data_IF_126939186920
#
_entry.id   IF_126939186920
#
_cell.length_a   1.000
_cell.length_b   1.000
_cell.length_c   1.000
_cell.angle_alpha   90.00
_cell.angle_beta   90.00
_cell.angle_gamma   90.00
#
_symmetry.space_group_name_H-M   'P 1'
#
loop_
_entity.id
_entity.type
_entity.pdbx_description
1 polymer ?
#
# COMPACT_ATOMS: atom_id res chain seq x y z
N UNK A 1 15.86 8.07 13.00
CA UNK A 1 15.52 7.11 12.70
C UNK A 1 14.45 5.95 12.72
N UNK A 2 13.69 6.23 13.75
CA UNK A 2 12.57 5.48 13.70
C UNK A 2 11.40 5.87 12.44
N UNK A 3 10.90 6.93 12.13
CA UNK A 3 10.52 7.77 11.50
C UNK A 3 10.61 7.23 9.68
N UNK A 4 11.67 7.03 9.75
CA UNK A 4 12.92 6.81 8.41
C UNK A 4 11.78 5.63 7.38
N UNK A 5 12.11 4.34 8.67
CA UNK A 5 11.29 3.04 8.75
C UNK A 5 10.01 3.08 7.84
N UNK A 6 9.45 3.83 8.73
CA UNK A 6 7.49 4.03 8.63
C UNK A 6 7.34 4.56 7.11
N UNK A 7 8.12 5.87 6.72
CA UNK A 7 8.04 6.44 5.31
C UNK A 7 8.34 5.47 5.00
N UNK A 8 9.71 4.52 4.66
CA UNK A 8 9.98 2.97 3.82
C UNK A 8 8.91 2.26 3.85
N UNK A 9 8.31 2.28 4.85
CA UNK A 9 6.92 1.03 4.64
C UNK A 9 5.71 1.51 4.05
N UNK A 10 5.67 3.11 3.98
CA UNK A 10 4.68 3.06 3.44
C UNK A 10 4.87 3.32 2.09
N UNK A 11 6.19 4.00 1.48
CA UNK A 11 6.57 4.10 0.02
C UNK A 11 6.51 2.31 -0.65
N UNK A 12 7.24 1.63 0.17
CA UNK A 12 7.19 0.07 -0.39
C UNK A 12 5.94 -0.58 -0.72
N UNK A 13 4.39 -0.47 0.38
CA UNK A 13 2.99 -0.75 0.27
C UNK A 13 2.80 0.11 -1.30
N UNK A 14 3.09 1.35 -1.22
CA UNK A 14 2.48 2.25 -2.56
C UNK A 14 2.60 1.43 -3.64
N UNK A 15 4.53 1.12 -3.59
CA UNK A 15 5.11 0.60 -4.87
C UNK A 15 4.47 -0.99 -5.03
N UNK A 16 4.26 -2.00 -4.27
CA UNK A 16 3.44 -3.16 -4.66
C UNK A 16 2.49 -3.11 -5.11
N UNK A 17 1.62 -1.78 -4.53
CA UNK A 17 0.60 -2.04 -5.18
C UNK A 17 0.11 -1.54 -6.71
N UNK A 18 1.04 -0.33 -7.14
CA UNK A 18 1.02 0.00 -8.35
C UNK A 18 1.92 -1.29 -8.98
N UNK A 19 2.38 -2.34 -8.86
CA UNK A 19 2.88 -3.05 -9.52
C UNK A 19 1.59 -3.96 -9.79
N UNK A 20 0.70 -4.52 -8.72
CA UNK A 20 -0.34 -4.94 -9.23
C UNK A 20 -1.40 -4.04 -10.26
N UNK A 21 -1.03 -3.12 -9.90
CA UNK A 21 -2.28 -2.16 -11.04
C UNK A 21 -1.60 -2.26 -12.49
N UNK A 22 0.06 -2.65 -12.36
CA UNK A 22 0.97 -2.49 -13.67
C UNK A 22 0.28 -4.22 -14.38
N UNK A 23 0.89 -5.29 -14.05
CA UNK A 23 0.45 -6.61 -14.08
C UNK A 23 -0.90 -6.55 -14.63
N UNK A 24 -2.30 -5.87 -14.22
CA UNK A 24 -3.27 -5.80 -14.87
C UNK A 24 -3.33 -5.42 -15.95
N UNK A 25 -2.59 -4.76 -16.85
CA UNK A 25 -2.37 -4.74 -18.13
C UNK A 25 -1.93 -5.43 -18.80
N UNK A 26 -0.83 -6.10 -18.61
CA UNK A 26 -0.43 -7.17 -19.11
C UNK A 26 -0.78 -8.65 -19.41
N UNK A 27 -1.77 -8.66 -21.21
CA UNK A 27 -2.24 -9.73 -21.73
C UNK A 27 -3.47 -10.08 -20.63
N UNK A 28 -4.12 -10.93 -20.83
CA UNK A 28 -5.08 -11.69 -20.41
C UNK A 28 -4.88 -12.49 -19.30
N UNK A 29 -5.20 -12.10 -17.71
CA UNK A 29 -4.68 -13.22 -16.59
C UNK A 29 -5.46 -13.87 -16.23
N UNK A 30 -5.29 -14.90 -15.90
CA UNK A 30 -6.04 -16.48 -15.34
C UNK A 30 -6.47 -16.07 -14.48
N UNK A 31 -7.80 -16.78 -14.43
CA UNK A 31 -8.59 -16.86 -13.47
C UNK A 31 -7.70 -16.72 -11.98
N UNK A 32 -6.87 -17.67 -11.61
CA UNK A 32 -6.19 -17.79 -10.34
C UNK A 32 -5.59 -16.72 -10.10
N UNK A 33 -4.59 -16.12 -11.28
CA UNK A 33 -4.09 -14.59 -10.93
C UNK A 33 -4.68 -13.52 -10.84
N UNK A 34 -5.79 -13.13 -11.36
CA UNK A 34 -6.67 -12.09 -10.65
C UNK A 34 -7.14 -12.19 -9.23
N UNK A 35 -7.51 -13.50 -8.96
CA UNK A 35 -7.80 -13.95 -7.41
C UNK A 35 -6.47 -13.85 -6.68
N UNK A 36 -5.23 -14.14 -7.08
CA UNK A 36 -4.11 -13.71 -6.33
C UNK A 36 -3.69 -12.17 -6.15
N UNK A 37 -3.77 -11.50 -7.08
CA UNK A 37 -3.72 -10.16 -7.27
C UNK A 37 -4.86 -9.36 -6.21
N UNK A 38 -6.24 -9.84 -6.09
CA UNK A 38 -7.15 -9.02 -5.74
C UNK A 38 -7.01 -9.57 -3.86
N UNK A 39 -6.31 -10.39 -3.15
CA UNK A 39 -6.17 -10.67 -2.22
C UNK A 39 -4.37 -10.33 -1.79
N UNK A 40 -4.04 -9.95 -2.86
CA UNK A 40 -2.28 -9.51 -2.62
C UNK A 40 -3.07 -7.66 -2.28
N UNK A 41 -3.72 -7.35 -2.98
CA UNK A 41 -4.31 -5.63 -3.13
C UNK A 41 -5.09 -5.65 -1.28
N UNK A 42 -5.93 -6.37 -1.78
CA UNK A 42 -6.55 -6.85 -0.06
C UNK A 42 -5.49 -6.29 0.55
N UNK A 43 -4.89 -6.88 1.28
CA UNK A 43 -4.37 -7.25 2.19
C UNK A 43 -3.30 -6.46 2.16
N UNK A 44 -2.71 -5.80 1.64
CA UNK A 44 -1.68 -4.57 1.21
C UNK A 44 -2.47 -3.48 1.56
N UNK A 45 -3.87 -3.12 1.24
CA UNK A 45 -5.07 -2.07 1.61
C UNK A 45 -4.99 -2.11 3.33
N UNK A 46 -5.63 -3.16 3.80
CA UNK A 46 -5.92 -3.61 4.99
C UNK A 46 -4.17 -3.24 5.85
N UNK A 47 -3.23 -3.54 5.59
CA UNK A 47 -1.83 -3.51 5.98
C UNK A 47 -1.55 -1.78 6.04
N UNK A 48 -2.01 -0.91 5.15
CA UNK A 48 -1.95 0.45 4.53
C UNK A 48 -2.36 0.90 6.09
N UNK A 49 -4.30 0.77 5.83
CA UNK A 49 -5.11 1.36 7.05
C UNK A 49 -4.69 0.98 8.40
N UNK A 50 -4.43 -0.44 8.82
CA UNK A 50 -3.65 -0.26 9.82
C UNK A 50 -2.38 0.43 10.21
N UNK A 51 -1.45 1.06 9.38
CA UNK A 51 -0.58 1.56 9.80
C UNK A 51 -1.19 2.92 9.88
N UNK A 52 -1.80 3.17 9.54
CA UNK A 52 -2.65 4.77 9.02
C UNK A 52 -3.47 4.91 10.39
N UNK A 53 -4.19 4.27 11.02
CA UNK A 53 -5.03 4.41 12.23
C UNK A 53 -4.00 4.19 13.54
N UNK A 54 -2.96 3.29 13.41
CA UNK A 54 -2.26 3.39 14.82
C UNK A 54 -0.41 4.20 14.87
N UNK A 55 -0.02 4.15 13.57
CA UNK A 55 1.41 5.54 13.04
C UNK A 55 0.91 6.32 13.13
N UNK A 56 -0.31 7.03 12.24
CA UNK A 56 -0.44 8.58 11.58
C UNK A 56 0.17 9.14 12.48
N UNK A 57 0.59 9.35 13.82
CA UNK A 57 0.36 10.33 14.53
C UNK A 57 2.15 10.52 15.12
N UNK A 58 2.83 9.40 14.04
CA UNK A 58 4.27 9.20 14.13
C UNK A 58 4.70 9.83 12.59
N UNK A 59 3.91 10.08 11.78
CA UNK A 59 4.41 10.63 10.18
C UNK A 59 4.60 11.97 10.40
N UNK A 60 5.67 12.48 9.70
CA UNK A 60 6.17 13.93 9.61
C UNK A 60 4.71 14.28 9.24
N UNK A 61 4.57 15.86 9.72
CA UNK A 61 3.18 16.28 9.03
C UNK A 61 2.80 16.43 7.42
N UNK A 62 3.67 16.77 6.47
CA UNK A 62 3.89 16.15 5.25
C UNK A 62 3.17 15.28 5.07
N UNK A 63 3.71 14.34 5.23
CA UNK A 63 3.64 12.89 4.85
C UNK A 63 2.13 12.47 4.85
N UNK A 64 1.86 12.61 6.98
CA UNK A 64 0.36 12.70 7.11
C UNK A 64 -0.68 13.27 6.42
N UNK A 65 -0.75 14.44 5.37
CA UNK A 65 -1.48 14.78 4.03
C UNK A 65 -1.71 14.09 3.65
N UNK A 66 -0.75 13.44 3.36
CA UNK A 66 -0.63 12.14 1.99
C UNK A 66 -1.64 11.19 2.09
N UNK A 67 -1.77 10.33 3.16
CA UNK A 67 -2.20 9.32 3.74
C UNK A 67 -3.40 9.38 4.62
N UNK A 68 -3.21 10.73 4.90
CA UNK A 68 -4.92 10.83 5.39
C UNK A 68 -5.84 10.50 4.51
N UNK A 69 -6.64 9.40 4.85
CA UNK A 69 -8.13 9.16 4.60
C UNK A 69 -8.84 10.26 4.76
N UNK A 70 -9.52 10.87 3.68
CA UNK A 70 -10.93 11.90 4.06
C UNK A 70 -12.11 10.78 4.27
#
# INVERSE_FOLDING_TARGET
MSHTYLIDLYALIDERLKDITKENCRGEPTENEIFFRKGRSEVLTEFKEFLTDNYSSKLPRRIRNRYSVK
#
